data_IF_838008652002
#
_entry.id   IF_838008652002
#
_cell.length_a   1.000
_cell.length_b   1.000
_cell.length_c   1.000
_cell.angle_alpha   90.00
_cell.angle_beta   90.00
_cell.angle_gamma   90.00
#
_symmetry.space_group_name_H-M   'P 1'
#
loop_
_entity.id
_entity.type
_entity.pdbx_description
1 polymer ?
#
# COMPACT_ATOMS: atom_id res chain seq x y z
N UNK A 1 33.59 -57.52 -23.74
CA UNK A 1 32.99 -56.82 -23.00
C UNK A 1 33.18 -55.00 -23.24
N UNK A 2 31.81 -54.52 -23.96
CA UNK A 2 31.95 -53.16 -24.40
C UNK A 2 31.00 -52.42 -23.36
N UNK A 3 31.81 -51.49 -22.93
CA UNK A 3 31.65 -50.90 -21.66
C UNK A 3 30.42 -49.35 -22.43
N UNK A 4 29.78 -49.38 -22.24
CA UNK A 4 28.50 -48.45 -22.81
C UNK A 4 28.62 -47.42 -21.93
N UNK A 5 29.16 -46.24 -22.93
CA UNK A 5 29.43 -44.71 -21.91
C UNK A 5 27.67 -44.15 -21.75
N UNK A 6 27.42 -43.99 -21.02
CA UNK A 6 25.88 -43.33 -20.58
C UNK A 6 25.71 -42.13 -20.45
N UNK A 7 25.92 -41.11 -21.91
CA UNK A 7 25.63 -39.93 -21.77
C UNK A 7 24.33 -39.09 -21.37
N UNK A 8 24.46 -38.79 -20.12
CA UNK A 8 23.67 -37.72 -19.51
C UNK A 8 23.21 -36.53 -20.06
N UNK A 9 22.22 -35.96 -20.65
CA UNK A 9 22.04 -34.71 -21.20
C UNK A 9 22.13 -33.45 -19.91
N UNK A 10 22.75 -32.18 -19.94
CA UNK A 10 23.14 -31.35 -18.88
C UNK A 10 21.72 -30.82 -19.99
N UNK A 11 20.41 -30.58 -18.66
CA UNK A 11 19.19 -29.41 -19.10
C UNK A 11 20.02 -28.39 -18.59
N UNK A 12 20.55 -27.37 -19.32
CA UNK A 12 20.94 -25.82 -19.22
C UNK A 12 19.54 -25.34 -18.74
N UNK A 13 18.75 -25.36 -17.22
CA UNK A 13 17.87 -24.33 -16.98
C UNK A 13 18.14 -22.75 -17.51
N UNK A 14 17.49 -22.32 -18.76
CA UNK A 14 17.75 -21.20 -18.81
C UNK A 14 17.09 -20.11 -17.80
N UNK A 15 17.61 -19.77 -16.65
CA UNK A 15 17.18 -18.55 -15.77
C UNK A 15 16.43 -17.38 -16.53
N UNK A 16 16.07 -17.29 -17.48
CA UNK A 16 14.69 -15.80 -17.63
C UNK A 16 14.92 -14.94 -16.69
N UNK A 17 15.91 -14.24 -16.65
CA UNK A 17 16.05 -13.17 -15.69
C UNK A 17 15.12 -11.95 -16.34
N UNK A 18 13.86 -11.85 -16.11
CA UNK A 18 12.53 -10.62 -16.81
C UNK A 18 13.61 -9.64 -17.13
N UNK A 19 13.93 -8.47 -17.10
CA UNK A 19 14.63 -7.52 -16.93
C UNK A 19 13.49 -6.91 -16.40
N UNK A 20 13.57 -5.97 -15.72
CA UNK A 20 12.44 -4.89 -15.22
C UNK A 20 12.52 -3.72 -16.34
N UNK A 21 11.00 -3.33 -16.16
CA UNK A 21 10.87 -2.77 -17.35
C UNK A 21 10.25 -1.11 -16.90
N UNK A 22 10.92 0.10 -17.49
CA UNK A 22 10.63 1.56 -17.25
C UNK A 22 9.49 1.50 -17.87
N UNK A 23 8.35 1.60 -17.63
CA UNK A 23 6.55 2.06 -18.07
C UNK A 23 6.48 3.74 -17.47
N UNK A 24 7.16 4.82 -17.00
CA UNK A 24 7.23 5.50 -16.81
C UNK A 24 6.76 6.87 -18.17
N UNK A 25 7.34 6.18 -19.48
CA UNK A 25 7.02 6.69 -20.26
C UNK A 25 5.91 6.21 -21.28
N UNK A 26 4.97 5.28 -20.82
CA UNK A 26 3.78 5.10 -21.58
C UNK A 26 3.26 6.31 -21.57
N UNK A 27 2.52 6.37 -23.33
CA UNK A 27 2.16 7.16 -23.87
C UNK A 27 0.27 7.33 -23.37
N UNK A 28 -0.08 8.36 -22.87
CA UNK A 28 -1.64 8.30 -22.60
C UNK A 28 -2.63 8.29 -23.70
N UNK A 29 -3.43 7.19 -23.52
CA UNK A 29 -4.47 6.99 -24.55
C UNK A 29 -5.68 8.40 -25.20
N UNK A 30 -5.67 8.86 -26.45
CA UNK A 30 -6.45 10.02 -26.73
C UNK A 30 -7.34 10.21 -26.57
N UNK A 31 -8.45 9.02 -25.68
CA UNK A 31 -9.89 8.87 -25.49
C UNK A 31 -9.95 7.93 -24.37
N UNK A 32 -10.96 8.55 -23.17
CA UNK A 32 -11.25 7.55 -22.07
C UNK A 32 -12.23 6.52 -22.60
N UNK A 33 -11.95 5.32 -22.43
CA UNK A 33 -12.92 4.36 -23.06
C UNK A 33 -14.45 4.05 -22.30
N UNK A 34 -14.32 4.96 -21.21
CA UNK A 34 -15.86 4.69 -19.79
C UNK A 34 -15.99 6.05 -19.76
N UNK A 35 -17.24 6.90 -19.37
CA UNK A 35 -17.55 7.86 -18.55
C UNK A 35 -17.20 8.21 -17.08
N UNK A 36 -16.81 9.18 -17.13
CA UNK A 36 -16.42 10.06 -15.64
C UNK A 36 -17.21 10.85 -15.09
N UNK A 37 -18.19 10.71 -14.04
CA UNK A 37 -19.15 11.65 -13.03
C UNK A 37 -18.67 12.30 -11.98
N UNK A 38 -18.28 13.24 -11.41
CA UNK A 38 -18.22 13.66 -10.32
C UNK A 38 -19.68 13.40 -9.47
N UNK A 39 -19.77 12.88 -8.39
CA UNK A 39 -21.05 12.77 -7.51
C UNK A 39 -21.21 14.01 -6.69
N UNK A 40 -19.68 13.70 -5.42
CA UNK A 40 -19.76 14.53 -4.18
C UNK A 40 -18.33 14.70 -4.11
N UNK A 41 -18.02 15.69 -2.81
CA UNK A 41 -16.59 16.43 -2.77
C UNK A 41 -15.92 15.85 -1.32
N UNK A 42 -15.08 15.89 -0.66
CA UNK A 42 -14.64 15.64 0.44
C UNK A 42 -13.47 16.52 1.02
N UNK A 43 -13.21 16.84 2.22
CA UNK A 43 -11.74 17.38 2.49
C UNK A 43 -10.45 16.14 2.62
N UNK A 44 -9.81 16.83 1.46
CA UNK A 44 -8.61 15.48 1.45
C UNK A 44 -8.79 14.32 1.44
N UNK A 45 -10.25 13.78 0.32
CA UNK A 45 -10.34 12.12 0.60
C UNK A 45 -9.22 11.05 0.17
N UNK A 46 -9.40 9.87 0.87
CA UNK A 46 -8.40 9.15 1.18
C UNK A 46 -8.44 7.55 0.77
N UNK A 47 -9.53 7.03 1.00
CA UNK A 47 -9.78 5.79 0.79
C UNK A 47 -11.00 5.42 0.95
N UNK A 48 -11.44 4.81 -0.53
CA UNK A 48 -13.13 3.91 -0.42
C UNK A 48 -13.20 2.24 -0.13
N UNK A 49 -14.10 2.07 0.74
CA UNK A 49 -14.79 1.20 0.72
C UNK A 49 -15.73 0.86 0.91
N UNK A 50 -16.58 0.03 -0.23
CA UNK A 50 -17.60 -0.63 -0.17
C UNK A 50 -17.73 -1.67 1.12
N UNK A 51 -19.20 -1.48 0.93
CA UNK A 51 -20.31 -2.26 2.18
C UNK A 51 -20.48 -3.65 0.66
N UNK A 52 -20.98 -4.69 1.36
CA UNK A 52 -21.85 -5.39 0.48
C UNK A 52 -23.23 -4.66 0.40
N UNK A 53 -23.85 -4.17 0.24
CA UNK A 53 -25.40 -3.30 0.04
C UNK A 53 -25.12 -2.41 -1.23
N UNK A 54 -23.58 -1.98 -1.23
CA UNK A 54 -23.07 -1.18 -2.70
C UNK A 54 -23.13 0.72 -1.85
N UNK A 55 -23.20 0.79 -0.66
CA UNK A 55 -23.11 1.83 0.35
C UNK A 55 -21.52 1.70 0.57
N UNK A 56 -21.02 2.93 0.32
CA UNK A 56 -19.33 3.38 0.70
C UNK A 56 -19.16 3.74 2.06
N UNK A 57 -18.12 3.55 2.13
CA UNK A 57 -17.30 4.15 3.62
C UNK A 57 -16.14 5.11 2.94
N UNK A 58 -16.08 6.46 3.24
CA UNK A 58 -14.78 7.20 2.52
C UNK A 58 -14.53 7.94 3.87
N UNK A 59 -12.56 7.85 4.20
CA UNK A 59 -12.54 8.37 4.69
C UNK A 59 -11.81 9.91 4.25
N UNK A 60 -11.49 10.92 5.11
CA UNK A 60 -10.53 12.32 5.32
C UNK A 60 -9.66 12.70 5.72
N UNK A 61 -8.69 12.70 5.57
CA UNK A 61 -7.57 12.71 5.85
C UNK A 61 -6.90 13.24 6.84
N UNK A 62 -8.48 14.84 7.09
CA UNK A 62 -8.53 15.43 8.51
C UNK A 62 -9.17 14.58 9.43
N UNK A 63 -9.48 13.22 9.46
CA UNK A 63 -10.20 12.18 10.43
C UNK A 63 -11.32 11.81 10.40
N UNK A 64 -12.60 12.54 9.53
CA UNK A 64 -13.52 11.98 9.54
C UNK A 64 -13.77 10.75 8.47
N UNK A 65 -14.46 9.99 8.86
CA UNK A 65 -14.94 8.85 8.09
C UNK A 65 -16.51 9.14 7.48
N UNK A 66 -16.86 9.38 6.28
CA UNK A 66 -18.36 9.42 6.08
C UNK A 66 -19.06 7.90 5.13
N UNK A 67 -20.46 7.78 6.23
CA UNK A 67 -21.13 6.94 5.42
C UNK A 67 -21.51 7.89 3.96
N UNK A 68 -21.47 7.08 2.62
CA UNK A 68 -21.80 7.55 1.11
C UNK A 68 -22.67 6.31 0.67
N UNK A 69 -23.88 6.96 -0.31
CA UNK A 69 -25.03 6.15 -0.67
C UNK A 69 -24.08 5.23 -2.03
N UNK A 70 -24.87 4.37 -2.12
CA UNK A 70 -24.08 3.44 -3.26
C UNK A 70 -24.36 4.72 -4.61
N UNK A 71 -25.37 5.99 -4.72
CA UNK A 71 -24.91 6.47 -6.30
C UNK A 71 -23.77 7.56 -5.36
N UNK A 72 -23.24 7.67 -4.49
CA UNK A 72 -22.35 8.89 -4.25
C UNK A 72 -22.41 9.93 -3.50
N UNK A 73 -23.78 10.06 -2.87
CA UNK A 73 -23.94 11.05 -1.71
C UNK A 73 -23.53 11.16 -0.53
N UNK A 74 -23.39 12.14 -0.19
CA UNK A 74 -22.88 12.19 1.59
C UNK A 74 -23.99 11.77 2.18
N UNK A 75 -24.17 10.83 3.09
CA UNK A 75 -25.06 10.62 4.07
C UNK A 75 -24.89 11.07 5.50
N UNK A 76 -23.88 10.32 6.17
CA UNK A 76 -23.43 11.41 7.02
C UNK A 76 -21.86 10.80 8.06
N UNK A 77 -21.34 11.60 8.62
CA UNK A 77 -19.95 11.15 9.10
C UNK A 77 -20.57 10.02 9.99
N UNK A 78 -19.40 9.24 10.61
CA UNK A 78 -19.27 8.20 11.40
C UNK A 78 -19.01 8.81 12.55
N UNK A 79 -19.59 8.82 13.89
CA UNK A 79 -19.44 8.76 14.89
C UNK A 79 -18.20 7.96 16.10
N UNK A 80 -17.33 8.38 16.82
CA UNK A 80 -16.38 6.83 17.20
C UNK A 80 -15.30 6.97 16.51
N UNK A 81 -14.95 7.50 15.64
CA UNK A 81 -13.24 7.60 15.12
C UNK A 81 -12.38 8.30 16.01
N UNK A 82 -11.06 8.17 15.82
CA UNK A 82 -10.20 8.34 16.75
C UNK A 82 -9.92 9.69 16.00
N UNK A 83 -9.32 9.92 17.40
CA UNK A 83 -8.56 11.76 17.23
C UNK A 83 -7.46 11.14 16.26
N UNK A 84 -6.90 11.85 15.20
CA UNK A 84 -5.58 11.68 14.18
C UNK A 84 -4.18 12.66 13.99
N UNK A 85 -3.35 12.32 13.92
CA UNK A 85 -2.33 13.41 13.97
C UNK A 85 -2.25 14.09 12.49
N UNK A 86 -2.86 15.22 12.12
CA UNK A 86 -2.85 15.33 10.85
C UNK A 86 -2.08 16.24 10.54
N UNK A 87 -0.79 16.19 10.32
CA UNK A 87 0.17 17.40 9.35
C UNK A 87 1.12 16.12 7.65
N UNK A 88 1.13 17.33 7.17
CA UNK A 88 1.79 16.55 5.47
C UNK A 88 0.91 15.50 5.17
N UNK A 89 1.69 14.31 4.71
CA UNK A 89 0.85 13.01 4.51
C UNK A 89 0.42 12.48 5.70
N UNK A 90 0.20 12.77 6.47
CA UNK A 90 -0.02 11.89 7.89
C UNK A 90 -1.72 12.31 7.87
N UNK A 91 -2.38 11.26 9.00
CA UNK A 91 -3.98 11.83 9.08
C UNK A 91 -4.81 10.43 9.33
N UNK A 92 -6.09 10.64 8.98
CA UNK A 92 -7.00 9.56 8.71
C UNK A 92 -6.25 8.67 7.55
N UNK A 93 -5.78 7.47 7.58
CA UNK A 93 -5.38 6.86 6.05
C UNK A 93 -6.86 5.89 5.43
N UNK A 94 -6.75 5.12 5.85
CA UNK A 94 -8.00 3.51 5.35
C UNK A 94 -8.43 2.95 6.33
N UNK A 95 -9.88 2.85 5.50
CA UNK A 95 -10.74 2.05 6.28
C UNK A 95 -11.12 0.69 5.32
N UNK A 96 -11.35 -0.44 5.77
CA UNK A 96 -11.39 -1.58 5.15
C UNK A 96 -12.05 -2.96 5.92
N UNK A 97 -12.58 -3.12 4.78
CA UNK A 97 -14.43 -4.08 5.48
C UNK A 97 -13.62 -5.53 5.63
N UNK A 98 -13.54 -6.15 6.82
CA UNK A 98 -13.64 -7.41 7.18
C UNK A 98 -13.94 -8.50 6.15
N UNK A 99 -13.06 -10.07 5.96
CA UNK A 99 -13.29 -10.84 5.59
C UNK A 99 -15.05 -11.31 5.88
N UNK A 100 -14.89 -11.52 7.19
CA UNK A 100 -16.00 -11.58 7.69
C UNK A 100 -16.93 -10.62 8.23
N UNK A 101 -16.94 -9.50 7.94
CA UNK A 101 -18.00 -8.32 7.55
C UNK A 101 -19.30 -8.26 8.05
N UNK A 102 -20.05 -9.65 6.82
CA UNK A 102 -21.17 -10.35 6.44
C UNK A 102 -22.02 -11.02 8.06
N UNK A 103 -21.24 -11.67 8.89
CA UNK A 103 -21.52 -11.93 10.27
C UNK A 103 -21.17 -11.21 11.72
N UNK A 104 -19.87 -10.60 11.40
CA UNK A 104 -19.71 -9.88 12.55
C UNK A 104 -19.50 -8.38 12.54
N UNK A 105 -19.62 -7.52 10.78
CA UNK A 105 -19.72 -6.50 10.69
C UNK A 105 -18.64 -5.23 11.47
N UNK A 106 -17.21 -5.92 11.56
CA UNK A 106 -15.91 -5.71 11.64
C UNK A 106 -15.58 -4.94 10.27
N UNK A 107 -15.00 -3.48 11.04
CA UNK A 107 -13.98 -2.88 9.59
C UNK A 107 -12.91 -2.61 10.63
N UNK A 108 -11.98 -2.41 9.81
CA UNK A 108 -10.60 -2.24 10.28
C UNK A 108 -10.07 -0.55 9.29
N UNK A 109 -9.39 0.25 10.43
CA UNK A 109 -8.65 1.33 10.53
C UNK A 109 -7.16 1.77 10.65
N UNK A 110 -6.50 2.17 9.45
CA UNK A 110 -5.59 2.88 9.74
C UNK A 110 -5.05 4.20 9.96
N UNK A 111 -3.94 5.01 10.80
CA UNK A 111 -4.53 6.20 10.61
C UNK A 111 -3.18 6.59 11.64
N UNK A 112 -2.80 7.78 11.45
CA UNK A 112 -1.80 8.10 12.47
C UNK A 112 -2.25 8.95 13.31
N UNK A 113 -2.11 7.57 14.60
CA UNK A 113 -2.13 8.38 16.11
C UNK A 113 -1.56 9.01 16.28
N UNK A 114 -2.11 10.47 17.27
CA UNK A 114 -1.18 11.11 17.68
C UNK A 114 -0.04 10.66 18.88
N UNK A 115 0.72 11.26 19.43
CA UNK A 115 1.99 11.19 20.62
C UNK A 115 3.33 12.30 20.53
N UNK A 116 3.69 12.05 21.49
CA UNK A 116 4.90 12.95 21.80
C UNK A 116 5.40 13.84 20.95
N UNK A 117 5.91 13.58 20.69
CA UNK A 117 7.19 13.67 19.53
C UNK A 117 6.44 13.33 17.80
N UNK A 118 5.25 13.66 17.88
CA UNK A 118 4.52 13.76 16.26
C UNK A 118 3.66 12.66 16.64
N UNK A 119 3.53 11.79 15.30
CA UNK A 119 2.64 10.45 14.94
C UNK A 119 2.92 9.27 14.84
N UNK A 120 2.23 7.98 15.16
CA UNK A 120 2.67 6.89 14.31
C UNK A 120 1.41 6.13 14.15
N UNK A 121 2.01 5.00 13.05
CA UNK A 121 0.51 4.90 12.07
C UNK A 121 -0.28 3.83 13.17
N UNK A 122 -1.25 3.64 13.51
CA UNK A 122 -1.94 2.54 13.99
C UNK A 122 -3.13 1.98 13.64
N UNK A 123 -3.29 0.48 13.75
CA UNK A 123 -4.50 -0.24 13.14
C UNK A 123 -5.64 -0.30 13.64
N UNK A 124 -6.87 -0.34 13.72
CA UNK A 124 -7.53 -0.39 14.74
C UNK A 124 -8.87 -1.24 14.41
N UNK A 125 -9.13 -2.06 14.67
CA UNK A 125 -10.44 -2.78 14.52
C UNK A 125 -12.02 -2.70 15.33
N UNK A 126 -13.11 -2.18 14.75
CA UNK A 126 -14.36 -1.51 15.15
C UNK A 126 -15.12 -2.51 14.45
N UNK A 127 -16.75 -2.23 15.28
CA UNK A 127 -17.84 -2.76 14.74
C UNK A 127 -18.41 -1.89 14.02
N UNK A 128 -19.02 -1.89 13.03
CA UNK A 128 -19.81 -0.35 12.25
C UNK A 128 -20.91 -1.10 12.33
N UNK A 129 -21.43 0.36 13.25
CA UNK A 129 -22.86 0.00 13.20
C UNK A 129 -23.68 1.22 12.35
N UNK A 130 -24.88 0.87 11.54
CA UNK A 130 -25.19 1.87 10.52
C UNK A 130 -27.35 1.95 10.96
N UNK A 131 -26.96 1.98 12.09
CA UNK A 131 -28.51 2.67 12.86
C UNK A 131 -28.80 3.91 12.75
N UNK A 132 -29.71 4.19 13.49
CA UNK A 132 -30.04 5.75 12.99
C UNK A 132 -28.74 7.26 13.18
N UNK A 133 -27.98 6.61 13.60
CA UNK A 133 -26.47 7.58 13.92
C UNK A 133 -25.53 6.81 13.15
N UNK A 134 -24.92 6.52 12.41
CA UNK A 134 -23.91 5.58 12.00
C UNK A 134 -22.71 5.74 13.26
N UNK A 135 -22.39 4.71 13.32
CA UNK A 135 -20.78 4.76 14.26
C UNK A 135 -19.91 3.56 14.05
N UNK A 136 -18.99 3.77 14.96
CA UNK A 136 -18.01 2.76 15.42
C UNK A 136 -17.72 2.21 16.61
N UNK A 137 -18.53 0.91 16.71
CA UNK A 137 -18.39 0.48 18.33
C UNK A 137 -17.20 -0.27 18.24
N UNK A 138 -17.03 -0.65 19.86
CA UNK A 138 -15.91 -0.96 20.45
C UNK A 138 -14.84 -0.85 19.29
N UNK A 139 -13.94 0.75 19.34
CA UNK A 139 -13.11 0.61 18.56
C UNK A 139 -11.55 0.49 19.40
N UNK A 140 -11.10 -0.32 18.89
CA UNK A 140 -9.45 -1.08 20.18
C UNK A 140 -8.56 -0.85 19.10
N UNK A 141 -7.34 -0.44 19.22
CA UNK A 141 -6.24 -0.64 18.39
C UNK A 141 -5.60 -1.76 18.58
N UNK A 142 -4.85 -2.58 17.78
CA UNK A 142 -4.92 -3.49 17.93
C UNK A 142 -3.26 -3.90 17.52
N UNK A 143 -2.64 -2.85 16.76
CA UNK A 143 -0.97 -2.64 16.69
C UNK A 143 -0.98 -1.08 16.63
N UNK A 144 0.44 -0.36 16.90
CA UNK A 144 0.82 0.70 17.05
C UNK A 144 2.26 0.22 16.41
N UNK A 145 2.93 1.62 15.41
CA UNK A 145 4.09 1.60 14.91
C UNK A 145 4.85 2.19 16.06
N UNK A 146 6.13 2.01 16.82
CA UNK A 146 6.80 2.35 17.86
C UNK A 146 8.70 2.41 17.54
N UNK A 147 8.80 3.64 17.84
CA UNK A 147 8.75 5.16 18.12
C UNK A 147 7.53 5.55 17.48
N UNK A 148 6.80 6.29 18.01
CA UNK A 148 6.28 7.62 17.31
C UNK A 148 7.26 8.23 16.84
N UNK A 149 6.71 9.71 16.04
CA UNK A 149 7.87 10.52 15.69
C UNK A 149 7.07 11.37 14.28
N UNK A 150 8.21 12.47 13.94
CA UNK A 150 7.93 13.18 13.00
C UNK A 150 8.02 12.37 11.00
N UNK A 151 7.66 12.97 10.02
CA UNK A 151 7.88 12.27 8.94
C UNK A 151 6.38 11.92 8.43
N UNK A 152 6.55 11.55 7.01
CA UNK A 152 5.38 11.38 5.81
C UNK A 152 5.85 10.10 5.54
N UNK A 153 5.01 9.70 4.85
CA UNK A 153 5.34 8.03 4.11
C UNK A 153 4.70 6.92 4.83
N UNK A 154 3.46 6.94 5.59
CA UNK A 154 3.27 6.09 6.74
C UNK A 154 2.91 4.41 6.04
N UNK A 155 2.16 4.86 4.78
CA UNK A 155 1.78 3.65 4.40
C UNK A 155 0.22 3.04 4.66
N UNK A 156 0.10 2.49 5.03
CA UNK A 156 -1.45 1.86 6.20
C UNK A 156 -2.24 1.26 4.96
N UNK A 157 -1.92 0.60 3.73
CA UNK A 157 -2.54 -0.28 3.00
C UNK A 157 -2.84 -1.37 3.76
N UNK A 158 -4.26 -1.91 3.59
CA UNK A 158 -4.41 -3.61 4.38
C UNK A 158 -4.90 -4.35 2.84
N UNK A 159 -4.17 -5.63 2.94
CA UNK A 159 -4.83 -6.49 1.69
C UNK A 159 -5.29 -7.79 3.10
N UNK A 160 -6.42 -8.32 2.77
CA UNK A 160 -6.55 -9.43 3.52
C UNK A 160 -6.14 -10.70 2.74
N UNK A 161 -5.45 -11.36 3.41
CA UNK A 161 -5.08 -13.05 2.21
C UNK A 161 -6.19 -13.59 2.09
N UNK A 162 -6.05 -14.46 0.70
CA UNK A 162 -7.72 -14.97 0.24
C UNK A 162 -7.79 -16.01 1.03
N UNK A 163 -7.67 -16.71 1.83
CA UNK A 163 -8.10 -17.27 2.95
C UNK A 163 -8.86 -16.98 4.42
N UNK A 164 -8.98 -15.22 3.95
CA UNK A 164 -9.67 -14.54 4.76
C UNK A 164 -8.93 -14.82 6.31
N UNK A 165 -7.94 -15.15 6.61
CA UNK A 165 -7.41 -15.54 7.99
C UNK A 165 -6.25 -14.49 8.45
N UNK A 166 -5.60 -13.72 7.19
CA UNK A 166 -4.93 -13.05 8.07
C UNK A 166 -4.65 -11.80 7.13
N UNK A 167 -4.39 -10.35 7.74
CA UNK A 167 -4.46 -9.00 6.96
C UNK A 167 -2.63 -9.15 6.75
N UNK A 168 -2.42 -8.39 5.54
CA UNK A 168 -1.31 -7.37 5.43
C UNK A 168 -1.07 -6.09 5.40
N UNK A 169 -0.57 -5.59 6.12
CA UNK A 169 -0.30 -4.12 5.94
C UNK A 169 1.17 -3.31 5.68
N UNK A 170 0.71 -2.47 5.09
CA UNK A 170 2.21 -1.61 4.58
C UNK A 170 2.45 -0.50 5.72
N UNK A 171 3.93 -0.65 6.29
CA UNK A 171 4.20 0.39 6.75
C UNK A 171 5.66 1.54 5.96
N UNK A 172 5.27 2.56 6.13
CA UNK A 172 6.38 3.69 5.56
C UNK A 172 7.42 3.06 5.87
N UNK A 173 9.00 3.94 5.24
CA UNK A 173 9.62 4.68 5.89
C UNK A 173 9.89 5.53 6.72
N UNK A 174 8.40 6.35 6.68
CA UNK A 174 8.78 7.42 7.54
C UNK A 174 9.46 8.76 7.38
N UNK A 175 9.89 8.96 6.13
CA UNK A 175 11.39 9.39 5.68
C UNK A 175 12.39 9.32 6.58
N UNK A 176 12.76 8.28 6.79
CA UNK A 176 13.58 8.28 7.53
C UNK A 176 14.76 7.11 6.63
N UNK A 177 14.40 6.46 6.03
CA UNK A 177 15.06 5.86 5.01
C UNK A 177 16.14 4.50 5.76
N UNK A 178 16.95 4.95 6.60
CA UNK A 178 18.11 3.28 7.07
C UNK A 178 17.24 2.78 8.18
N UNK A 179 16.35 2.94 8.59
CA UNK A 179 15.56 1.68 9.42
C UNK A 179 14.74 0.93 8.43
N UNK A 180 14.31 1.10 7.41
CA UNK A 180 13.89 -0.22 6.65
C UNK A 180 14.27 -0.93 5.84
N UNK A 181 15.91 -0.74 6.50
CA UNK A 181 16.78 -2.30 6.61
C UNK A 181 17.11 -2.76 8.14
N UNK A 182 16.69 -1.89 8.99
CA UNK A 182 16.74 -2.59 10.51
C UNK A 182 15.65 -3.40 10.84
N UNK A 183 16.31 -4.15 11.32
CA UNK A 183 15.11 -5.59 11.85
C UNK A 183 14.10 -5.42 13.02
N UNK A 184 14.56 -4.83 13.38
CA UNK A 184 14.32 -4.30 15.05
C UNK A 184 13.22 -2.96 14.91
N UNK A 185 12.99 -2.39 13.99
CA UNK A 185 11.98 -1.34 13.60
C UNK A 185 11.13 -1.34 12.70
N UNK A 186 9.72 -1.08 12.86
CA UNK A 186 8.29 -1.05 12.23
C UNK A 186 8.94 -0.87 10.39
N UNK A 187 9.29 0.01 10.57
CA UNK A 187 9.32 1.05 9.54
C UNK A 187 9.73 0.89 8.34
N UNK A 188 9.13 0.81 7.19
CA UNK A 188 9.84 0.47 5.75
C UNK A 188 9.79 -1.26 5.59
N UNK A 189 8.38 -1.53 5.78
CA UNK A 189 8.27 -3.43 6.20
C UNK A 189 6.42 -3.33 5.72
N UNK A 190 6.40 -4.51 5.09
CA UNK A 190 5.23 -5.38 5.12
C UNK A 190 5.25 -6.07 5.62
N UNK A 191 3.92 -5.71 6.73
CA UNK A 191 3.50 -6.94 7.82
C UNK A 191 2.16 -7.99 7.70
N UNK A 192 2.50 -9.19 8.24
CA UNK A 192 1.51 -10.14 8.16
C UNK A 192 1.53 -10.38 9.46
N UNK A 193 -0.19 -10.03 9.92
CA UNK A 193 -0.62 -10.29 10.94
C UNK A 193 -1.76 -11.26 10.78
N UNK A 194 -2.31 -11.69 12.23
CA UNK A 194 -4.02 -12.42 12.16
C UNK A 194 -4.96 -11.23 12.05
N UNK A 195 -5.94 -11.56 12.26
CA UNK A 195 -7.28 -10.29 12.15
C UNK A 195 -7.32 -9.50 13.89
N UNK A 196 -6.58 -9.81 15.04
CA UNK A 196 -5.98 -9.44 16.16
C UNK A 196 -4.93 -8.91 16.43
N UNK A 197 -4.21 -8.79 15.06
CA UNK A 197 -3.16 -7.76 15.18
C UNK A 197 -1.90 -8.69 15.68
N UNK A 198 -1.79 -10.00 16.13
CA UNK A 198 -0.43 -10.48 16.31
C UNK A 198 0.20 -10.64 15.02
N UNK A 199 1.69 -11.11 15.66
CA UNK A 199 2.39 -12.00 14.72
C UNK A 199 1.75 -13.33 13.86
N UNK A 200 1.88 -13.48 12.66
CA UNK A 200 1.03 -14.64 12.02
C UNK A 200 2.21 -15.76 12.11
N UNK A 201 1.06 -16.63 12.63
CA UNK A 201 2.13 -17.83 12.31
C UNK A 201 2.83 -18.37 11.19
N UNK A 202 3.45 -18.77 10.56
CA UNK A 202 4.72 -19.07 9.27
C UNK A 202 4.96 -17.66 9.03
N UNK A 203 5.19 -16.42 9.40
CA UNK A 203 5.94 -15.24 9.16
C UNK A 203 7.66 -15.93 9.21
N UNK A 204 8.84 -15.22 8.37
CA UNK A 204 9.99 -15.24 7.95
C UNK A 204 11.00 -15.66 9.62
N UNK A 205 10.47 -14.89 10.57
CA UNK A 205 11.14 -15.14 11.78
C UNK A 205 9.68 -15.25 13.26
N UNK A 206 8.81 -15.39 12.84
CA UNK A 206 7.81 -16.13 13.77
C UNK A 206 8.43 -16.66 14.83
N UNK A 207 7.54 -16.15 16.03
CA UNK A 207 8.75 -16.35 17.25
C UNK A 207 9.75 -15.45 17.83
N UNK A 208 10.59 -14.89 16.81
CA UNK A 208 11.59 -14.19 17.84
C UNK A 208 11.13 -12.73 18.12
N UNK A 209 12.38 -12.46 18.79
CA UNK A 209 11.59 -11.15 19.10
C UNK A 209 13.25 -10.06 18.57
N UNK A 210 12.88 -8.67 18.64
CA UNK A 210 14.14 -7.60 18.08
C UNK A 210 15.21 -7.06 19.62
N UNK A 211 15.68 -6.15 19.32
CA UNK A 211 16.31 -5.26 20.17
C UNK A 211 15.44 -4.67 21.40
N UNK A 212 15.13 -4.52 22.20
CA UNK A 212 14.75 -4.03 23.31
C UNK A 212 14.23 -2.24 23.43
N UNK A 213 15.11 -1.94 23.22
CA UNK A 213 15.66 -0.79 22.66
C UNK A 213 16.63 -0.41 21.06
N UNK A 214 15.15 0.68 20.89
CA UNK A 214 15.66 0.81 19.28
C UNK A 214 16.52 2.72 19.26
N UNK A 215 16.54 3.01 18.35
CA UNK A 215 16.93 4.50 18.35
C UNK A 215 15.62 4.92 17.25
N UNK A 216 15.75 6.56 17.19
CA UNK A 216 15.04 7.32 16.12
C UNK A 216 15.45 8.49 15.71
N UNK A 217 16.00 8.42 14.14
CA UNK A 217 16.52 9.23 14.11
C UNK A 217 15.86 10.47 13.24
N UNK A 218 16.42 11.40 13.25
CA UNK A 218 15.71 12.96 12.49
C UNK A 218 15.19 12.40 10.59
N UNK A 219 14.18 12.54 10.45
CA UNK A 219 14.62 12.14 8.63
C UNK A 219 15.71 12.95 7.81
N UNK A 220 16.35 12.32 7.49
CA UNK A 220 17.68 13.10 6.62
C UNK A 220 17.16 13.42 5.18
N UNK A 221 18.11 14.20 4.84
CA UNK A 221 17.60 14.63 3.38
C UNK A 221 17.86 13.70 1.59
N UNK A 222 18.76 12.62 2.42
CA UNK A 222 19.19 11.97 1.15
C UNK A 222 19.80 10.86 1.85
N UNK A 223 19.82 9.35 0.97
CA UNK A 223 20.66 8.57 1.12
C UNK A 223 21.69 8.42 2.04
N UNK A 224 22.31 8.95 1.43
CA UNK A 224 24.22 9.29 2.14
C UNK A 224 23.85 9.80 3.56
N UNK A 225 23.47 10.85 3.91
CA UNK A 225 23.29 11.81 5.20
C UNK A 225 22.45 10.49 5.89
N UNK A 226 21.50 9.64 5.86
CA UNK A 226 21.01 8.81 6.41
C UNK A 226 21.80 7.89 7.05
N UNK A 227 22.92 7.76 6.39
CA UNK A 227 23.67 6.59 6.41
C UNK A 227 24.74 6.99 8.31
N UNK A 228 24.22 8.53 8.41
CA UNK A 228 25.00 9.05 10.26
C UNK A 228 23.89 9.89 10.59
N UNK A 229 22.68 9.44 10.13
CA UNK A 229 21.71 10.36 11.00
C UNK A 229 21.79 10.21 12.26
N UNK A 230 21.27 11.62 13.06
CA UNK A 230 21.65 12.08 14.44
C UNK A 230 20.77 10.90 14.93
N UNK A 231 20.91 10.48 16.13
CA UNK A 231 20.27 9.87 17.23
C UNK A 231 19.54 11.24 17.92
N UNK A 232 18.10 11.35 17.58
CA UNK A 232 17.46 12.10 18.24
C UNK A 232 16.72 11.76 20.07
N UNK A 233 16.49 10.53 19.87
CA UNK A 233 16.00 9.75 20.70
C UNK A 233 16.06 8.10 21.15
N UNK A 234 15.89 7.78 21.56
CA UNK A 234 15.41 5.92 21.91
C UNK A 234 14.28 5.81 22.70
N UNK A 235 14.00 4.39 22.34
CA UNK A 235 12.55 3.92 22.53
C UNK A 235 12.86 2.82 22.91
N UNK A 236 12.17 2.49 24.61
CA UNK A 236 11.98 1.19 24.86
C UNK A 236 11.34 0.75 24.95
N UNK A 237 10.24 -0.45 24.55
CA UNK A 237 9.70 -1.46 24.47
C UNK A 237 9.31 -2.03 25.68
N UNK A 238 7.71 -1.55 26.37
CA UNK A 238 7.68 -2.06 27.22
C UNK A 238 7.70 -3.62 27.61
N UNK A 239 7.27 -4.22 26.96
CA UNK A 239 7.21 -5.68 26.30
C UNK A 239 8.24 -6.13 25.07
N UNK A 240 8.50 -7.64 24.69
CA UNK A 240 8.73 -7.64 23.80
C UNK A 240 8.64 -6.82 22.64
N UNK A 241 10.12 -6.56 22.00
CA UNK A 241 9.70 -5.70 20.33
C UNK A 241 9.53 -7.24 19.46
N UNK A 242 8.18 -6.83 18.54
CA UNK A 242 7.65 -8.28 17.99
C UNK A 242 7.83 -7.61 16.18
N UNK A 243 8.44 -6.70 15.97
CA UNK A 243 8.62 -6.50 15.13
C UNK A 243 8.94 -7.63 14.18
N UNK A 244 10.21 -8.31 14.19
CA UNK A 244 10.74 -9.45 13.79
C UNK A 244 9.48 -10.37 13.23
N UNK A 245 9.15 -10.58 14.18
CA UNK A 245 7.70 -12.03 13.99
C UNK A 245 6.63 -11.45 13.16
N UNK A 246 6.47 -9.75 13.20
CA UNK A 246 5.27 -9.37 12.11
C UNK A 246 5.65 -9.23 10.91
N UNK A 247 7.12 -9.24 10.76
CA UNK A 247 7.41 -9.00 9.61
C UNK A 247 7.60 -9.86 8.12
N UNK A 248 6.84 -9.76 7.37
CA UNK A 248 6.89 -10.23 5.93
C UNK A 248 7.88 -9.79 4.97
N UNK A 249 7.71 -8.78 4.76
CA UNK A 249 9.23 -7.83 3.60
C UNK A 249 9.51 -7.12 4.30
N UNK A 250 10.57 -6.43 3.59
CA UNK A 250 11.40 -5.09 4.02
C UNK A 250 11.90 -4.41 3.10
N UNK A 251 12.35 -3.43 3.44
CA UNK A 251 12.80 -2.40 2.41
C UNK A 251 12.23 -1.77 1.40
N UNK A 252 11.12 -1.12 1.98
CA UNK A 252 10.01 -0.17 1.29
C UNK A 252 10.22 0.98 1.46
N UNK A 253 9.61 1.70 0.82
CA UNK A 253 9.83 3.59 1.19
C UNK A 253 8.33 4.06 1.38
N UNK A 254 7.16 4.38 0.61
CA UNK A 254 6.64 4.61 0.42
C UNK A 254 5.35 4.07 -0.07
N UNK A 255 4.47 2.93 0.65
CA UNK A 255 4.00 1.42 -0.45
C UNK A 255 2.56 2.15 0.43
N UNK A 256 2.00 2.76 -1.14
CA UNK A 256 0.85 3.16 -1.06
C UNK A 256 -0.87 2.36 -1.71
N UNK A 257 -0.22 1.08 -2.24
CA UNK A 257 -1.14 0.39 -2.72
C UNK A 257 -0.36 -0.98 -2.27
N UNK A 258 -1.43 -1.59 -1.82
CA UNK A 258 -1.22 -3.53 -1.56
C UNK A 258 -2.58 -4.16 -2.26
N UNK A 259 -2.55 -5.14 -2.64
CA UNK A 259 -3.47 -6.07 -3.40
C UNK A 259 -3.28 -7.68 -3.46
N UNK A 260 -3.95 -8.41 -3.20
CA UNK A 260 -3.97 -9.76 -4.11
C UNK A 260 -4.54 -10.29 -5.70
N UNK A 261 -4.15 -10.70 -6.54
CA UNK A 261 -4.26 -10.68 -7.69
C UNK A 261 -5.13 -11.89 -7.48
N UNK A 262 -6.09 -11.80 -8.75
CA UNK A 262 -7.07 -13.35 -8.56
C UNK A 262 -6.65 -14.36 -8.13
N UNK A 263 -5.06 -14.57 -8.83
CA UNK A 263 -4.27 -15.66 -8.51
C UNK A 263 -3.72 -15.84 -7.27
N UNK A 264 -3.74 -15.03 -6.15
CA UNK A 264 -3.34 -15.22 -4.95
C UNK A 264 -2.01 -14.33 -4.83
N UNK A 265 -1.28 -14.13 -5.86
CA UNK A 265 0.11 -13.09 -5.83
C UNK A 265 -0.42 -11.74 -5.15
N UNK A 266 0.52 -11.28 -4.07
CA UNK A 266 0.81 -10.33 -3.52
C UNK A 266 1.35 -9.27 -3.80
N UNK A 267 0.88 -7.99 -4.56
CA UNK A 267 1.61 -6.79 -5.14
C UNK A 267 1.25 -6.09 -4.40
N UNK A 268 2.44 -5.04 -4.33
CA UNK A 268 2.41 -3.59 -4.08
C UNK A 268 3.00 -2.41 -4.46
N UNK A 269 2.80 -1.25 -4.66
CA UNK A 269 2.92 -0.16 -5.58
C UNK A 269 3.58 0.73 -4.69
N UNK A 270 4.34 1.51 -4.86
CA UNK A 270 5.49 2.19 -3.67
C UNK A 270 5.99 3.95 -4.36
N UNK A 271 5.69 5.11 -4.09
CA UNK A 271 6.78 5.92 -4.25
C UNK A 271 7.84 5.66 -4.42
N UNK A 272 9.09 6.00 -5.34
CA UNK A 272 10.30 6.39 -4.99
C UNK A 272 10.49 7.80 -4.79
N UNK A 273 11.80 8.17 -5.08
CA UNK A 273 11.89 9.30 -4.16
C UNK A 273 11.77 10.10 -5.83
N UNK A 274 12.55 11.13 -6.47
CA UNK A 274 12.60 11.29 -7.71
C UNK A 274 13.06 10.55 -8.76
N UNK A 275 11.77 10.22 -9.31
CA UNK A 275 11.48 8.88 -10.20
C UNK A 275 11.65 7.53 -9.42
N UNK A 276 11.71 6.09 -9.85
CA UNK A 276 11.58 5.05 -9.54
C UNK A 276 10.35 4.76 -8.57
N UNK A 277 9.40 5.64 -8.83
CA UNK A 277 8.04 4.43 -8.66
C UNK A 277 8.22 3.08 -8.70
N UNK A 278 7.91 2.30 -8.43
CA UNK A 278 7.72 0.68 -8.18
C UNK A 278 6.15 -0.29 -7.98
N UNK A 279 6.30 -0.97 -8.94
CA UNK A 279 5.57 -2.17 -8.27
C UNK A 279 6.27 -3.65 -8.37
N UNK A 280 6.24 -4.06 -7.39
CA UNK A 280 6.55 -5.04 -6.33
C UNK A 280 5.77 -6.32 -6.38
N UNK A 281 6.05 -7.48 -7.08
CA UNK A 281 5.78 -8.59 -6.01
C UNK A 281 6.42 -8.97 -5.16
N UNK A 282 5.42 -9.03 -3.44
CA UNK A 282 5.67 -9.35 -2.26
C UNK A 282 5.65 -10.87 -2.54
N UNK A 283 7.13 -11.33 -1.83
CA UNK A 283 7.38 -12.96 -1.43
C UNK A 283 8.01 -12.70 -0.15
N UNK A 284 7.67 -13.62 0.34
CA UNK A 284 7.83 -14.03 2.35
C UNK A 284 9.17 -13.95 2.66
N UNK A 285 9.69 -13.13 3.14
CA UNK A 285 11.30 -12.50 3.70
C UNK A 285 11.95 -11.68 2.84
N UNK A 286 11.55 -11.75 1.65
CA UNK A 286 12.22 -10.54 0.57
C UNK A 286 12.70 -9.62 1.35
N UNK A 287 13.61 -8.66 0.37
CA UNK A 287 13.79 -7.18 1.16
C UNK A 287 14.20 -6.57 -0.74
N UNK A 288 13.24 -5.07 -0.48
CA UNK A 288 12.86 -4.50 -1.77
C UNK A 288 14.11 -3.55 -2.00
N UNK A 289 15.35 -3.67 -0.83
CA UNK A 289 16.25 -2.51 -0.88
C UNK A 289 16.39 -1.22 -0.48
N UNK A 290 15.30 -0.74 -0.15
CA UNK A 290 15.42 0.74 0.27
C UNK A 290 16.04 1.05 0.99
N UNK A 291 16.99 1.54 1.89
CA UNK A 291 17.22 3.30 1.15
C UNK A 291 18.66 2.55 -0.09
N UNK A 292 18.92 1.60 0.26
CA UNK A 292 20.28 1.24 -0.42
C UNK A 292 20.43 1.31 -1.78
N UNK A 293 19.07 0.58 -2.92
CA UNK A 293 19.35 0.29 -3.88
C UNK A 293 17.36 1.06 -4.49
N UNK A 294 17.41 2.01 -5.32
CA UNK A 294 16.45 2.52 -6.38
C UNK A 294 16.14 2.57 -7.72
N UNK A 295 15.68 2.86 -8.52
CA UNK A 295 15.41 3.23 -9.59
C UNK A 295 15.71 4.82 -9.65
N UNK A 296 14.94 5.51 -8.82
CA UNK A 296 15.04 7.05 -8.80
C UNK A 296 16.32 7.14 -8.22
N UNK A 297 16.44 8.98 -7.78
CA UNK A 297 17.39 9.35 -6.41
C UNK A 297 17.05 10.36 -5.95
N UNK A 298 17.59 10.76 -4.80
CA UNK A 298 17.22 11.99 -4.09
C UNK A 298 16.89 13.28 -4.23
N UNK A 299 15.89 13.76 -3.68
CA UNK A 299 15.39 15.10 -4.25
C UNK A 299 16.36 16.20 -4.81
N UNK A 300 17.31 16.04 -3.56
CA UNK A 300 18.47 16.81 -4.28
C UNK A 300 19.60 16.34 -5.31
N UNK A 301 19.19 15.73 -5.96
CA UNK A 301 19.84 15.09 -6.79
C UNK A 301 21.39 14.20 -6.46
N UNK A 302 21.73 13.69 -5.32
CA UNK A 302 22.65 12.70 -4.84
C UNK A 302 22.02 11.41 -5.18
N UNK A 303 22.64 10.57 -6.23
CA UNK A 303 22.74 9.33 -6.83
C UNK A 303 21.97 8.46 -5.76
N UNK A 304 21.46 7.31 -6.11
CA UNK A 304 21.31 6.33 -4.92
C UNK A 304 21.46 5.02 -6.02
N UNK A 305 22.24 4.00 -5.70
CA UNK A 305 22.63 2.65 -6.47
C UNK A 305 21.52 1.90 -7.29
N UNK A 306 21.27 1.85 -8.29
CA UNK A 306 19.95 1.16 -9.07
C UNK A 306 20.42 -0.26 -8.68
N UNK A 307 19.41 -0.83 -8.80
CA UNK A 307 18.78 -2.01 -8.35
C UNK A 307 19.16 -2.86 -9.33
N UNK A 308 19.68 -2.32 -10.24
CA UNK A 308 20.88 -3.53 -11.18
C UNK A 308 22.40 -3.19 -10.93
N UNK A 309 22.56 -2.84 -9.86
CA UNK A 309 24.23 -2.84 -8.96
C UNK A 309 24.18 -3.46 -7.71
N UNK A 310 23.04 -4.37 -7.52
CA UNK A 310 23.12 -5.48 -6.27
C UNK A 310 22.22 -7.15 -6.77
N UNK A 311 22.46 -7.93 -6.48
CA UNK A 311 21.80 -9.18 -5.93
C UNK A 311 21.20 -9.52 -5.28
N UNK A 312 21.18 -8.84 -4.26
CA UNK A 312 20.39 -8.82 -2.09
C UNK A 312 19.87 -8.48 -2.34
N UNK A 313 18.95 -7.72 -3.30
CA UNK A 313 17.37 -6.81 -2.88
C UNK A 313 16.47 -7.78 -4.38
N UNK A 314 15.33 -7.57 -3.84
CA UNK A 314 14.37 -8.45 -5.05
C UNK A 314 14.17 -6.96 -5.69
N UNK A 315 13.83 -6.94 -6.65
CA UNK A 315 13.83 -5.83 -7.59
C UNK A 315 12.55 -5.93 -8.28
N UNK A 316 11.66 -4.75 -8.44
CA UNK A 316 10.51 -4.35 -9.03
C UNK A 316 10.09 -4.96 -9.99
N UNK A 317 8.92 -5.36 -10.54
CA UNK A 317 8.46 -5.95 -11.97
C UNK A 317 8.32 -5.10 -13.01
N UNK A 318 7.55 -4.18 -12.68
CA UNK A 318 7.95 -2.27 -13.36
C UNK A 318 8.26 -1.38 -12.24
N UNK A 319 8.74 -0.32 -12.92
CA UNK A 319 8.84 0.97 -12.11
C UNK A 319 8.69 2.31 -13.24
N UNK A 320 8.51 3.33 -12.99
CA UNK A 320 8.18 4.65 -13.34
C UNK A 320 9.04 5.80 -13.14
N UNK A 321 9.61 6.00 -15.05
CA UNK A 321 10.77 6.96 -14.53
C UNK A 321 10.34 7.89 -15.99
N UNK A 322 9.44 8.72 -16.02
CA UNK A 322 8.89 9.73 -14.67
C UNK A 322 8.40 9.20 -13.70
N UNK A 323 8.19 9.63 -12.49
CA UNK A 323 7.16 8.98 -11.68
C UNK A 323 5.36 9.02 -11.99
N UNK A 324 4.89 8.38 -11.51
CA UNK A 324 3.38 8.26 -11.59
C UNK A 324 2.81 8.65 -10.38
N UNK A 325 3.35 8.57 -8.92
CA UNK A 325 3.07 8.54 -7.48
C UNK A 325 2.05 8.18 -7.82
N UNK A 326 2.42 6.58 -7.15
CA UNK A 326 0.69 5.49 -7.17
C UNK A 326 0.03 6.06 -5.44
N UNK A 327 -1.14 6.17 -5.64
CA UNK A 327 -2.21 6.58 -4.72
C UNK A 327 -3.02 5.03 -4.04
N UNK A 328 -2.83 3.71 -4.99
CA UNK A 328 -3.32 2.87 -4.49
C UNK A 328 -2.96 1.72 -6.08
N UNK A 329 -3.57 0.36 -5.69
CA UNK A 329 -3.47 -0.69 -6.66
C UNK A 329 -4.75 -1.55 -6.05
N UNK A 330 -5.65 -1.69 -7.23
CA UNK A 330 -6.61 -2.92 -6.79
C UNK A 330 -6.49 -3.76 -8.05
N UNK A 331 -7.28 -4.78 -8.33
CA UNK A 331 -7.52 -5.78 -9.19
C UNK A 331 -9.05 -5.79 -9.24
N UNK A 332 -9.40 -5.70 -10.78
CA UNK A 332 -10.86 -5.87 -11.24
C UNK A 332 -11.22 -7.14 -11.11
N UNK A 333 -12.35 -7.69 -10.81
CA UNK A 333 -12.80 -8.78 -10.40
C UNK A 333 -14.20 -9.17 -11.33
N UNK A 334 -14.42 -9.76 -12.09
CA UNK A 334 -15.76 -10.17 -12.37
C UNK A 334 -16.00 -9.36 -14.16
N UNK A 335 -17.42 -9.80 -14.52
CA UNK A 335 -17.59 -9.37 -15.67
C UNK A 335 -18.95 -8.50 -15.93
N UNK A 336 -19.08 -7.81 -15.06
CA UNK A 336 -20.31 -6.66 -14.91
C UNK A 336 -19.83 -5.53 -16.27
N UNK A 337 -19.39 -4.21 -15.43
CA UNK A 337 -19.12 -2.86 -15.88
C UNK A 337 -18.27 -3.60 -17.24
N UNK A 338 -17.22 -4.04 -16.86
CA UNK A 338 -15.64 -3.97 -17.73
C UNK A 338 -15.53 -5.33 -17.66
N UNK A 339 -15.87 -5.78 -18.31
CA UNK A 339 -15.62 -7.93 -18.71
C UNK A 339 -14.11 -8.21 -19.25
N UNK A 340 -13.92 -7.13 -19.48
CA UNK A 340 -12.66 -7.17 -20.60
C UNK A 340 -11.51 -6.44 -19.68
N UNK A 341 -11.69 -6.02 -18.36
CA UNK A 341 -10.86 -5.36 -17.21
C UNK A 341 -10.78 -7.29 -16.30
N UNK A 342 -11.51 -7.90 -16.48
CA UNK A 342 -11.60 -8.88 -15.34
C UNK A 342 -9.93 -9.79 -15.44
N UNK A 343 -9.41 -9.98 -13.85
CA UNK A 343 -8.23 -9.87 -13.56
C UNK A 343 -6.87 -8.84 -13.96
N UNK A 344 -7.20 -7.92 -14.43
CA UNK A 344 -6.40 -6.39 -14.47
C UNK A 344 -6.11 -5.84 -13.09
N UNK A 345 -4.78 -5.60 -13.07
CA UNK A 345 -4.54 -4.36 -11.70
C UNK A 345 -4.98 -2.78 -12.90
N UNK A 346 -5.05 -2.08 -11.33
CA UNK A 346 -5.32 -0.53 -11.67
C UNK A 346 -4.62 0.46 -10.67
N UNK A 347 -3.32 0.77 -11.40
CA UNK A 347 -3.24 1.61 -10.17
C UNK A 347 -3.21 3.74 -10.64
N UNK A 348 -3.69 3.95 -9.24
CA UNK A 348 -3.93 5.53 -9.51
C UNK A 348 -2.94 6.45 -9.35
N UNK A 349 -2.85 7.42 -10.05
CA UNK A 349 -1.78 8.33 -10.69
C UNK A 349 -2.13 9.36 -9.75
N UNK A 350 -0.93 10.19 -8.40
CA UNK A 350 -1.14 11.67 -8.33
C UNK A 350 -0.63 12.52 -9.17
N UNK A 351 0.47 12.04 -9.53
CA UNK A 351 1.79 13.13 -10.47
C UNK A 351 1.15 13.27 -11.90
N UNK A 352 1.17 11.81 -12.30
CA UNK A 352 0.14 11.24 -13.92
C UNK A 352 -1.00 11.94 -13.90
N UNK A 353 -1.83 12.13 -12.63
CA UNK A 353 -2.93 12.59 -13.01
C UNK A 353 -3.82 11.21 -13.87
N UNK A 354 -3.32 10.35 -13.97
CA UNK A 354 -4.21 9.00 -14.73
C UNK A 354 -4.45 7.82 -13.67
N UNK A 355 -5.29 7.23 -14.23
CA UNK A 355 -5.54 6.00 -14.22
C UNK A 355 -4.99 4.75 -14.62
N UNK A 356 -4.20 4.18 -14.48
CA UNK A 356 -2.98 3.30 -15.28
C UNK A 356 -3.61 2.18 -14.91
N UNK A 357 -3.77 0.93 -16.17
CA UNK A 357 -3.86 -0.37 -16.28
C UNK A 357 -2.88 -1.23 -16.36
N UNK A 358 -2.69 -2.13 -15.69
CA UNK A 358 -1.73 -3.30 -15.76
C UNK A 358 -2.25 -4.67 -15.86
N UNK A 359 -1.72 -5.57 -16.96
CA UNK A 359 -1.82 -7.07 -16.96
C UNK A 359 -1.30 -7.89 -16.58
N UNK A 360 -1.63 -8.79 -15.32
CA UNK A 360 -0.52 -9.60 -14.69
C UNK A 360 -0.85 -10.94 -15.39
N UNK A 361 0.48 -12.25 -15.95
CA UNK A 361 0.29 -12.86 -16.16
C UNK A 361 0.01 -14.02 -14.70
N UNK A 362 -0.41 -13.80 -14.21
CA UNK A 362 -0.13 -14.69 -12.84
C UNK A 362 0.66 -15.86 -12.76
N UNK A 363 1.89 -15.49 -12.53
CA UNK A 363 3.27 -16.30 -12.77
C UNK A 363 4.67 -15.12 -12.04
N UNK A 364 3.86 -14.11 -11.64
CA UNK A 364 4.76 -13.18 -11.12
C UNK A 364 5.21 -12.15 -12.15
N UNK A 365 4.90 -12.07 -13.71
CA UNK A 365 4.94 -11.14 -14.22
C UNK A 365 3.97 -10.38 -14.69
N UNK A 366 4.36 -8.93 -14.90
CA UNK A 366 3.31 -7.88 -15.31
C UNK A 366 3.90 -7.04 -16.60
N UNK A 367 2.67 -6.42 -17.09
CA UNK A 367 3.05 -5.60 -18.25
C UNK A 367 1.78 -4.10 -17.93
N UNK A 368 2.94 -2.81 -18.39
CA UNK A 368 1.79 -1.46 -18.78
C UNK A 368 0.99 -2.29 -19.44
N UNK A 369 -0.29 -1.44 -19.39
CA UNK A 369 -1.32 -1.20 -20.47
C UNK A 369 -1.57 -0.13 -21.25
N UNK A 370 -3.24 0.56 -20.77
CA UNK A 370 -3.16 1.66 -21.20
C UNK A 370 -2.89 2.91 -19.91
N UNK A 371 -2.75 4.14 -20.45
CA UNK A 371 -2.63 5.05 -19.03
C UNK A 371 -3.63 5.98 -19.93
N UNK A 372 -4.86 6.46 -18.81
CA UNK A 372 -5.51 7.25 -19.02
C UNK A 372 -5.59 8.83 -17.98
N UNK A 373 -5.23 9.67 -18.64
CA UNK A 373 -4.77 10.95 -18.10
C UNK A 373 -6.97 11.33 -17.68
N UNK A 374 -6.67 11.94 -16.66
CA UNK A 374 -8.16 11.71 -15.36
C UNK A 374 -8.07 13.69 -16.06
N UNK A 375 -6.84 14.10 -15.84
CA UNK A 375 -6.64 15.24 -15.51
C UNK A 375 -6.84 15.92 -14.12
N UNK A 376 -7.17 15.17 -12.69
CA UNK A 376 -6.90 15.25 -11.60
C UNK A 376 -5.72 14.48 -11.10
N UNK A 377 -5.43 14.56 -9.59
CA UNK A 377 -4.73 13.55 -8.89
C UNK A 377 -5.26 12.88 -8.31
N UNK A 378 -4.84 11.36 -8.53
CA UNK A 378 -6.07 10.30 -8.16
C UNK A 378 -5.44 9.48 -6.97
N UNK A 379 -6.10 9.59 -5.80
CA UNK A 379 -5.81 9.14 -4.65
C UNK A 379 -6.09 7.67 -4.54
N UNK A 380 -7.24 7.65 -5.00
CA UNK A 380 -7.82 6.13 -4.81
C UNK A 380 -8.92 5.29 -6.11
N UNK A 381 -8.27 4.25 -6.22
CA UNK A 381 -9.23 3.78 -7.33
C UNK A 381 -10.37 2.55 -6.68
N UNK A 382 -11.30 2.05 -6.72
CA UNK A 382 -12.14 0.95 -5.93
C UNK A 382 -13.10 0.56 -6.95
N UNK A 383 -13.36 -0.87 -6.79
CA UNK A 383 -14.53 -1.31 -7.96
C UNK A 383 -15.39 -1.52 -6.85
N UNK A 384 -17.06 -1.19 -7.22
CA UNK A 384 -18.07 -1.38 -6.77
C UNK A 384 -18.85 -2.79 -7.24
N UNK A 385 -19.78 -3.21 -6.33
CA UNK A 385 -20.73 -4.38 -6.63
C UNK A 385 -20.91 -4.62 -7.52
N UNK A 386 -21.66 -3.85 -8.17
CA UNK A 386 -21.79 -3.65 -9.95
C UNK A 386 -20.73 -3.36 -10.76
N UNK A 387 -19.32 -3.37 -10.10
CA UNK A 387 -18.90 -3.74 -11.54
C UNK A 387 -18.28 -2.40 -11.97
N UNK A 388 -18.72 -1.44 -11.64
CA UNK A 388 -18.06 0.22 -12.05
C UNK A 388 -17.01 0.71 -11.42
N UNK A 389 -16.46 1.20 -11.60
CA UNK A 389 -15.03 1.82 -10.83
C UNK A 389 -15.65 3.30 -10.12
N UNK A 390 -14.94 3.62 -9.09
CA UNK A 390 -14.97 4.92 -8.37
C UNK A 390 -13.41 5.36 -7.98
N UNK A 391 -13.39 6.52 -7.94
CA UNK A 391 -12.07 7.59 -8.07
C UNK A 391 -12.32 8.56 -6.88
N UNK A 392 -11.00 8.64 -6.25
CA UNK A 392 -11.06 9.50 -5.45
C UNK A 392 -9.68 10.58 -5.59
N UNK A 393 -9.86 11.94 -5.76
CA UNK A 393 -8.65 13.16 -6.14
C UNK A 393 -8.52 13.36 -4.73
N UNK A 394 -7.33 13.60 -4.62
CA UNK A 394 -6.38 14.01 -3.72
C UNK A 394 -6.55 15.77 -3.70
N UNK A 395 -7.66 16.33 -3.31
CA UNK A 395 -7.72 17.85 -3.38
C UNK A 395 -8.53 18.22 -1.77
N UNK A 396 -8.53 19.28 -1.83
CA UNK A 396 -9.47 20.42 -0.96
C UNK A 396 -10.15 21.24 -1.45
N UNK A 397 -11.42 21.20 -1.77
CA UNK A 397 -12.27 20.10 -2.04
C UNK A 397 -11.30 18.93 -2.97
N UNK A 398 -11.63 17.35 -2.92
CA UNK A 398 -11.59 16.77 -3.26
C UNK A 398 -13.02 15.92 -4.11
N UNK A 399 -13.31 15.13 -5.14
CA UNK A 399 -14.04 14.88 -6.23
C UNK A 399 -14.32 13.50 -5.36
N UNK A 400 -15.40 12.67 -5.39
CA UNK A 400 -15.60 11.29 -5.71
C UNK A 400 -16.33 11.30 -7.24
N UNK A 401 -15.70 10.40 -7.87
CA UNK A 401 -15.92 10.35 -9.30
C UNK A 401 -16.78 8.85 -9.99
N UNK A 402 -17.22 8.62 -10.21
CA UNK A 402 -17.94 7.53 -10.62
C UNK A 402 -17.91 7.44 -12.50
N UNK A 403 -16.48 5.87 -12.34
CA UNK A 403 -16.46 5.44 -13.71
C UNK A 403 -17.54 4.49 -14.43
N UNK A 404 -18.38 4.78 -15.21
CA UNK A 404 -19.43 4.07 -15.72
C UNK A 404 -18.95 3.33 -17.59
N UNK A 405 -19.55 2.23 -18.45
CA UNK A 405 -19.14 2.00 -19.64
C UNK A 405 -19.55 3.44 -20.44
N UNK A 406 -19.16 3.42 -21.52
CA UNK A 406 -19.87 4.21 -22.49
C UNK A 406 -20.69 3.70 -22.90
#
# INVERSE_FOLDING_TARGET
>A
MKLAKLLMPLVLASVFLSAQVNVGDTKPEDSLPFEVTTTSTFSLPWRIAFLPDGRMLVTEKIGPIWLVSAEGEKIAPLSGTPPVYWQGQNGMLGIYVSPNYATDQTVYVTYIEPGDYGGGQALARAKLNLGRVPRLDNFEVIWRQMPRGKGGQAGGQIAFSPDGQYLYMTVGDRQRMTPAQDPNQPVGKILRLTLDGKPAPGNPNYGKTGAQTISLIDPPRDTELAKNAPVVSTYTFPGPNQTPAETWASGVRAPYGLAFSPTGELWEVEHGPRGGDELNLIEKGKNYGWPVVSYGMNYNQVAIPSHDTSTEYAKPVLYWVPVVAPGNLMFYKGKKAFPQWDGNGFVSGLASMSLNRIIFDGKGGAKAAERWVIGKRIRDVAQAPDGTLWLLEDANPGALMHITPK
#
